data_IF_157068238786
#
_entry.id   IF_157068238786
#
_cell.length_a   1.000
_cell.length_b   1.000
_cell.length_c   1.000
_cell.angle_alpha   90.00
_cell.angle_beta   90.00
_cell.angle_gamma   90.00
#
_symmetry.space_group_name_H-M   'P 1'
#
loop_
_entity.id
_entity.type
_entity.pdbx_description
1 polymer ?
#
# COMPACT_ATOMS: atom_id res chain seq x y z
N UNK A 1 -40.97 -33.02 3.46
CA UNK A 1 -40.39 -31.45 3.27
C UNK A 1 -38.67 -31.08 4.16
N UNK A 2 -38.51 -31.89 5.15
CA UNK A 2 -37.51 -31.56 5.48
C UNK A 2 -36.17 -31.81 4.60
N UNK A 3 -36.22 -32.78 3.79
CA UNK A 3 -35.04 -33.50 3.43
C UNK A 3 -34.66 -32.50 1.84
N UNK A 4 -35.92 -32.02 1.44
CA UNK A 4 -35.69 -30.91 0.15
C UNK A 4 -34.89 -29.35 0.82
N UNK A 5 -35.43 -29.26 2.03
CA UNK A 5 -34.58 -28.09 2.79
C UNK A 5 -33.23 -28.26 2.85
N UNK A 6 -32.26 -29.32 3.02
CA UNK A 6 -31.37 -30.22 3.49
C UNK A 6 -30.76 -29.68 2.12
N UNK A 7 -31.65 -30.65 1.27
CA UNK A 7 -30.70 -30.67 -0.51
C UNK A 7 -30.35 -29.38 -0.90
N UNK A 8 -31.29 -28.18 -0.64
CA UNK A 8 -31.44 -26.57 -0.68
C UNK A 8 -30.13 -26.02 0.14
N UNK A 9 -29.71 -26.44 1.16
CA UNK A 9 -28.52 -26.01 1.81
C UNK A 9 -27.46 -26.30 1.59
N UNK A 10 -27.54 -27.92 1.21
CA UNK A 10 -25.84 -28.01 0.63
C UNK A 10 -25.97 -28.05 -0.85
N UNK A 11 -26.91 -27.51 -1.40
CA UNK A 11 -26.38 -26.67 -2.72
C UNK A 11 -25.91 -24.90 -3.00
N UNK A 12 -26.38 -24.57 -1.74
CA UNK A 12 -26.16 -23.40 -1.61
C UNK A 12 -24.88 -23.37 -1.04
N UNK A 13 -24.48 -24.05 -0.06
CA UNK A 13 -23.16 -24.26 0.65
C UNK A 13 -21.83 -24.23 -0.98
N UNK A 14 -22.20 -25.21 -2.11
CA UNK A 14 -21.51 -25.72 -2.56
C UNK A 14 -20.87 -24.37 -3.92
N UNK A 15 -21.71 -23.80 -4.03
CA UNK A 15 -21.97 -21.86 -4.41
C UNK A 15 -21.14 -21.41 -3.27
N UNK A 16 -19.62 -21.48 -3.01
CA UNK A 16 -18.86 -20.59 -2.75
C UNK A 16 -18.52 -19.05 -3.28
N UNK A 17 -19.43 -18.52 -3.13
CA UNK A 17 -19.09 -16.40 -3.59
C UNK A 17 -17.73 -16.32 -3.42
N UNK A 18 -17.05 -16.68 -4.06
CA UNK A 18 -15.58 -16.12 -4.26
C UNK A 18 -15.80 -14.96 -4.22
N UNK A 19 -15.60 -13.82 -2.90
CA UNK A 19 -15.57 -12.75 -3.07
C UNK A 19 -14.29 -12.38 -3.84
N UNK A 20 -14.37 -11.69 -5.42
CA UNK A 20 -13.13 -11.76 -6.00
C UNK A 20 -12.51 -10.09 -5.41
N UNK A 21 -11.97 -10.79 -4.84
CA UNK A 21 -10.87 -9.41 -3.52
C UNK A 21 -10.23 -8.75 -5.28
N UNK A 22 -10.72 -7.87 -4.70
CA UNK A 22 -10.43 -6.76 -5.83
C UNK A 22 -8.85 -6.55 -5.92
N UNK A 23 -8.02 -7.10 -6.95
CA UNK A 23 -7.01 -7.20 -7.17
C UNK A 23 -5.92 -5.72 -6.97
N UNK A 24 -4.98 -5.41 -5.89
CA UNK A 24 -4.99 -4.18 -5.65
C UNK A 24 -3.51 -4.32 -6.66
N UNK A 25 -3.31 -2.93 -7.26
CA UNK A 25 -2.39 -2.80 -8.35
C UNK A 25 -0.70 -2.78 -7.91
N UNK A 26 -0.17 -3.73 -8.23
CA UNK A 26 0.86 -4.27 -7.87
C UNK A 26 2.24 -2.68 -8.05
N UNK A 27 2.86 -1.85 -7.65
CA UNK A 27 3.37 -0.21 -7.37
C UNK A 27 5.05 -0.51 -7.08
N UNK A 28 5.30 -0.54 -8.31
CA UNK A 28 7.05 0.18 -7.67
C UNK A 28 7.50 1.77 -7.96
N UNK A 29 8.14 2.29 -6.70
CA UNK A 29 7.86 3.96 -7.35
C UNK A 29 9.57 4.04 -6.97
N UNK A 30 9.54 4.80 -8.04
CA UNK A 30 11.10 5.16 -8.54
C UNK A 30 11.18 6.89 -7.82
N UNK A 31 12.00 7.90 -7.09
CA UNK A 31 11.40 8.96 -6.54
C UNK A 31 13.15 9.64 -6.63
N UNK A 32 13.14 10.49 -6.38
CA UNK A 32 14.28 11.92 -6.55
C UNK A 32 14.65 12.54 -5.00
N UNK A 33 13.04 12.45 -4.57
CA UNK A 33 13.01 13.35 -3.58
C UNK A 33 12.97 14.63 -3.27
N UNK A 34 12.85 15.16 -4.60
CA UNK A 34 13.53 16.57 -4.75
C UNK A 34 11.70 17.20 -4.63
N UNK A 35 11.62 18.86 -4.72
CA UNK A 35 10.37 19.25 -4.71
C UNK A 35 9.31 19.02 -4.79
N UNK A 36 8.54 17.69 -5.29
CA UNK A 36 7.21 17.16 -5.00
C UNK A 36 7.03 16.35 -3.91
N UNK A 37 7.71 15.07 -4.79
CA UNK A 37 7.96 13.66 -4.49
C UNK A 37 8.03 13.37 -2.94
N UNK A 38 8.35 14.66 -1.68
CA UNK A 38 8.01 14.15 -0.68
C UNK A 38 6.28 14.17 -0.34
N UNK A 39 5.90 15.31 -0.72
CA UNK A 39 4.01 14.91 -0.90
C UNK A 39 3.58 13.98 -1.30
N UNK A 40 3.75 13.52 -2.47
CA UNK A 40 3.72 12.60 -3.17
C UNK A 40 3.39 11.48 -2.29
N UNK A 41 5.03 11.16 -2.01
CA UNK A 41 4.71 9.94 -1.06
C UNK A 41 3.96 9.63 0.38
N UNK A 42 4.15 10.94 0.74
CA UNK A 42 3.22 11.25 2.21
C UNK A 42 1.60 10.94 1.95
N UNK A 43 1.03 11.34 0.60
CA UNK A 43 0.19 10.88 -0.18
C UNK A 43 -0.28 9.53 -0.36
N UNK A 44 0.48 9.06 -0.96
CA UNK A 44 0.49 7.50 -1.45
C UNK A 44 0.47 6.65 -0.17
N UNK A 45 1.52 6.67 1.22
CA UNK A 45 1.54 6.23 1.74
C UNK A 45 0.04 6.55 2.96
N UNK A 46 -0.40 6.86 3.20
CA UNK A 46 -1.68 7.36 3.49
C UNK A 46 -2.34 6.47 2.89
N UNK A 47 -3.08 6.42 1.26
CA UNK A 47 -3.31 5.19 0.37
C UNK A 47 -3.26 4.19 0.35
N UNK A 48 -1.85 3.33 1.06
CA UNK A 48 -1.12 2.48 0.76
C UNK A 48 -1.85 1.48 0.50
N UNK A 49 -3.07 1.23 1.73
CA UNK A 49 -3.52 -0.31 2.17
C UNK A 49 -4.39 -0.42 0.45
N UNK A 50 -4.18 0.44 -0.20
CA UNK A 50 -5.35 0.27 -1.83
C UNK A 50 -4.26 -0.21 -2.60
N UNK A 51 -3.14 -0.54 -2.28
CA UNK A 51 -2.06 -0.87 -3.50
C UNK A 51 -1.15 -2.16 -2.75
N UNK A 52 -0.84 -2.97 -3.70
CA UNK A 52 0.55 -3.62 -3.58
C UNK A 52 2.29 -2.69 -3.80
N UNK A 53 2.46 -2.23 -2.64
CA UNK A 53 3.72 -1.69 -2.90
C UNK A 53 4.87 -2.79 -2.86
N UNK A 54 5.46 -3.07 -4.30
CA UNK A 54 7.11 -3.77 -3.72
C UNK A 54 8.47 -3.23 -3.77
N UNK A 55 8.35 -1.70 -4.03
CA UNK A 55 9.78 -1.18 -3.90
C UNK A 55 9.04 0.58 -3.92
N UNK A 56 10.17 1.00 -2.87
CA UNK A 56 10.35 2.17 -3.20
C UNK A 56 11.81 2.64 -3.40
N UNK A 57 12.22 3.05 -4.43
CA UNK A 57 13.66 3.20 -4.61
C UNK A 57 13.84 4.63 -4.94
N UNK A 58 14.53 5.28 -4.18
CA UNK A 58 15.20 6.28 -3.98
C UNK A 58 16.36 6.49 -4.72
N UNK A 59 16.66 7.79 -5.93
CA UNK A 59 17.70 7.76 -6.62
C UNK A 59 18.17 9.31 -6.72
N UNK A 60 18.81 9.96 -6.51
CA UNK A 60 19.69 11.32 -6.77
C UNK A 60 19.59 11.73 -8.20
N UNK A 61 18.74 13.31 -8.67
CA UNK A 61 18.38 13.59 -9.53
C UNK A 61 19.50 15.14 -9.65
N UNK A 62 20.40 15.00 -11.02
CA UNK A 62 21.06 16.21 -10.89
C UNK A 62 20.18 17.08 -11.92
N UNK A 63 20.51 19.02 -11.31
CA UNK A 63 21.71 19.21 -10.54
C UNK A 63 21.35 19.30 -8.98
N UNK A 64 20.29 19.01 -8.71
CA UNK A 64 19.85 18.99 -7.31
C UNK A 64 20.36 18.52 -6.16
N UNK A 65 20.79 17.12 -6.93
CA UNK A 65 21.31 16.13 -5.59
C UNK A 65 22.71 15.82 -6.28
N UNK A 66 24.05 15.77 -5.96
CA UNK A 66 25.40 15.23 -6.45
C UNK A 66 24.91 13.23 -6.52
N UNK A 67 25.44 12.90 -7.35
CA UNK A 67 25.93 11.49 -7.21
C UNK A 67 26.76 11.32 -5.70
N UNK A 68 26.03 9.94 -5.41
CA UNK A 68 25.68 9.65 -3.27
C UNK A 68 25.34 10.98 -2.21
N UNK A 69 25.23 11.90 -2.89
CA UNK A 69 24.09 12.61 -1.79
C UNK A 69 23.29 11.98 -0.98
N UNK A 70 23.19 11.98 0.37
CA UNK A 70 22.53 11.04 1.57
C UNK A 70 21.02 12.11 0.93
N UNK A 71 21.25 13.32 1.29
CA UNK A 71 19.45 13.76 1.23
C UNK A 71 18.55 13.23 0.47
N UNK A 72 18.14 12.83 -0.37
CA UNK A 72 17.14 12.10 -1.04
C UNK A 72 17.04 11.24 -0.06
N UNK A 73 17.95 9.89 0.06
CA UNK A 73 17.76 9.03 0.63
C UNK A 73 17.04 9.24 2.35
N UNK A 74 18.43 9.79 2.59
CA UNK A 74 17.06 10.72 4.35
C UNK A 74 16.22 11.29 4.67
N UNK A 75 15.69 12.10 3.70
CA UNK A 75 14.00 12.55 3.33
C UNK A 75 13.32 11.53 3.39
N UNK A 76 13.38 10.67 2.02
CA UNK A 76 12.63 9.32 2.04
C UNK A 76 12.48 8.24 3.39
N UNK A 77 13.81 8.19 4.13
CA UNK A 77 13.83 7.08 5.06
C UNK A 77 13.38 7.73 6.26
N UNK A 78 12.89 9.51 6.22
CA UNK A 78 12.37 10.33 7.52
C UNK A 78 10.81 10.31 7.54
N UNK A 79 10.40 10.30 6.35
CA UNK A 79 9.13 10.24 5.99
C UNK A 79 8.20 8.57 6.28
N UNK A 80 9.08 7.87 6.20
CA UNK A 80 8.73 6.22 6.16
C UNK A 80 8.98 6.57 7.42
N UNK A 81 9.40 6.96 8.58
CA UNK A 81 9.92 6.78 10.16
C UNK A 81 8.49 7.53 10.67
N UNK A 82 8.02 8.34 10.11
CA UNK A 82 6.68 9.13 9.85
C UNK A 82 5.65 8.38 10.19
N UNK A 83 5.30 7.57 9.09
CA UNK A 83 4.49 6.80 8.57
C UNK A 83 4.50 5.45 9.55
N UNK A 84 5.58 5.18 9.80
CA UNK A 84 5.78 3.91 10.91
C UNK A 84 5.21 4.09 12.78
N UNK A 85 5.47 5.51 13.00
CA UNK A 85 4.62 6.14 13.87
C UNK A 85 3.23 6.35 13.86
N UNK A 86 2.95 7.03 13.06
CA UNK A 86 1.30 6.48 12.55
C UNK A 86 0.45 5.32 12.04
N UNK A 87 1.03 4.09 11.86
CA UNK A 87 0.82 3.41 11.34
C UNK A 87 -0.04 2.96 12.37
N UNK A 88 -0.23 2.97 13.67
CA UNK A 88 -1.27 2.21 14.58
C UNK A 88 -2.46 3.11 14.38
N UNK A 89 -2.09 4.29 14.38
CA UNK A 89 -3.72 5.08 13.65
C UNK A 89 -4.43 4.72 12.60
N UNK A 90 -3.72 4.27 11.16
CA UNK A 90 -4.15 4.38 10.30
C UNK A 90 -4.74 2.98 10.20
N UNK A 91 -4.39 1.86 11.03
CA UNK A 91 -4.67 0.78 11.31
C UNK A 91 -6.17 0.91 11.66
N UNK A 92 -6.22 1.42 12.90
CA UNK A 92 -7.74 1.69 13.32
C UNK A 92 -8.86 2.30 11.76
N UNK A 93 -8.52 2.63 10.73
CA UNK A 93 -9.20 2.74 9.49
C UNK A 93 -9.25 1.74 8.17
N UNK A 94 -8.29 0.96 8.22
CA UNK A 94 -8.07 -0.46 7.48
C UNK A 94 -6.69 -1.37 7.62
N UNK A 95 -7.16 -2.38 7.88
CA UNK A 95 -6.56 -3.83 8.06
C UNK A 95 -5.62 -3.70 7.07
N UNK A 96 -5.50 -3.28 6.12
CA UNK A 96 -4.21 -3.51 5.02
C UNK A 96 -3.33 -2.72 4.82
N UNK A 97 -2.91 -1.86 5.93
CA UNK A 97 -1.97 -0.84 5.66
C UNK A 97 -0.45 -1.35 5.60
N UNK A 98 0.64 -2.11 4.68
CA UNK A 98 1.49 -2.11 4.52
C UNK A 98 2.49 -1.62 6.03
#
# INVERSE_FOLDING_TARGET
MNKIICLILCLLSATGIKILASEKYRVVILTDMTHDDGNSLIRYLYYSHQFETEAIIITPQLPDFNFNDKGPWEKGQSILKAYKQEYNQLRKHHSDYP
#
